data_IF_648953568517
#
_entry.id   IF_648953568517
#
_cell.length_a   1.000
_cell.length_b   1.000
_cell.length_c   1.000
_cell.angle_alpha   90.00
_cell.angle_beta   90.00
_cell.angle_gamma   90.00
#
_symmetry.space_group_name_H-M   'P 1'
#
loop_
_entity.id
_entity.type
_entity.pdbx_description
1 polymer ?
#
# COMPACT_ATOMS: atom_id res chain seq x y z
N UNK A 1 -10.64 -7.77 -3.52
CA UNK A 1 -10.57 -8.05 -2.57
C UNK A 1 -9.82 -7.26 -1.48
N UNK A 2 -10.02 -7.10 -0.08
CA UNK A 2 -9.59 -6.64 1.14
C UNK A 2 -9.23 -7.72 1.80
N UNK A 3 -7.80 -7.79 2.31
CA UNK A 3 -7.33 -8.99 3.63
C UNK A 3 -6.21 -8.63 3.85
N UNK A 4 -6.24 -8.76 5.32
CA UNK A 4 -5.27 -8.15 6.55
C UNK A 4 -3.58 -8.77 6.33
N UNK A 5 -3.92 -10.09 5.55
CA UNK A 5 -2.82 -10.94 5.47
C UNK A 5 -1.87 -11.38 6.12
N UNK A 6 -2.26 -11.22 7.67
CA UNK A 6 -1.44 -11.65 9.04
C UNK A 6 -1.14 -13.34 9.26
N UNK A 7 -2.43 -13.77 9.09
CA UNK A 7 -2.63 -15.39 9.25
C UNK A 7 -2.44 -16.21 7.89
N UNK A 8 -2.67 -15.20 6.98
CA UNK A 8 -3.18 -15.96 5.68
C UNK A 8 -1.68 -15.20 4.49
N UNK A 9 -0.84 -16.05 3.85
CA UNK A 9 0.21 -15.47 3.44
C UNK A 9 0.03 -14.84 2.28
N UNK A 10 0.27 -14.00 1.94
CA UNK A 10 -0.07 -13.15 -0.02
C UNK A 10 -0.35 -14.48 -0.90
N UNK A 11 0.53 -15.93 -0.97
CA UNK A 11 0.61 -16.34 -2.45
C UNK A 11 -0.58 -17.59 -2.19
N UNK A 12 -1.57 -17.56 -0.67
CA UNK A 12 -2.61 -18.75 -0.92
C UNK A 12 -3.96 -17.21 -1.35
N UNK A 13 -3.63 -16.28 -1.19
CA UNK A 13 -4.64 -15.25 -1.37
C UNK A 13 -5.40 -15.49 -2.64
N UNK A 14 -4.89 -15.92 -3.63
CA UNK A 14 -5.51 -16.08 -4.80
C UNK A 14 -6.29 -17.19 -4.80
N UNK A 15 -6.11 -18.22 -4.15
CA UNK A 15 -7.23 -19.40 -4.14
C UNK A 15 -8.09 -19.14 -3.54
N UNK A 16 -8.00 -18.52 -2.10
CA UNK A 16 -9.10 -17.20 -0.94
C UNK A 16 -9.93 -16.78 -2.35
N UNK A 17 -9.60 -15.66 -2.68
CA UNK A 17 -10.24 -15.39 -3.94
C UNK A 17 -11.08 -15.81 -4.93
N UNK A 18 -10.28 -17.06 -5.59
CA UNK A 18 -10.65 -17.69 -6.56
C UNK A 18 -12.31 -18.47 -6.04
N UNK A 19 -12.27 -19.13 -4.61
CA UNK A 19 -12.60 -19.90 -3.99
C UNK A 19 -14.16 -19.14 -3.76
N UNK A 20 -14.07 -17.64 -2.78
CA UNK A 20 -14.93 -16.92 -2.49
C UNK A 20 -15.34 -16.25 -3.48
N UNK A 21 -15.06 -15.77 -4.42
CA UNK A 21 -15.51 -14.90 -5.30
C UNK A 21 -15.34 -15.61 -6.79
N UNK A 22 -15.74 -17.19 -6.72
CA UNK A 22 -15.53 -18.14 -7.97
C UNK A 22 -16.33 -17.14 -9.12
N UNK A 23 -17.85 -16.63 -8.96
CA UNK A 23 -17.88 -16.09 -10.25
C UNK A 23 -16.95 -14.66 -10.56
N UNK A 24 -16.81 -13.73 -9.82
CA UNK A 24 -16.16 -12.43 -9.97
C UNK A 24 -15.13 -13.05 -10.39
N UNK A 25 -14.22 -14.19 -10.15
CA UNK A 25 -13.00 -14.61 -10.75
C UNK A 25 -13.01 -15.09 -12.15
N UNK A 26 -14.07 -15.82 -12.24
CA UNK A 26 -14.32 -16.40 -13.88
C UNK A 26 -14.70 -15.07 -14.57
N UNK A 27 -15.26 -14.06 -14.71
CA UNK A 27 -15.54 -12.64 -15.58
C UNK A 27 -14.98 -11.78 -15.39
N UNK A 28 -13.97 -11.53 -14.58
CA UNK A 28 -13.16 -10.28 -14.28
C UNK A 28 -11.93 -10.33 -15.09
N UNK A 29 -11.62 -9.43 -15.76
CA UNK A 29 -10.13 -9.78 -16.13
C UNK A 29 -9.15 -9.41 -16.07
N UNK A 30 -8.85 -8.80 -14.88
CA UNK A 30 -8.47 -7.40 -13.70
C UNK A 30 -8.92 -8.14 -12.09
N UNK A 31 -7.99 -8.71 -11.74
CA UNK A 31 -8.34 -8.87 -10.44
C UNK A 31 -7.28 -8.20 -9.10
N UNK A 32 -7.75 -7.73 -8.02
CA UNK A 32 -6.57 -7.07 -7.01
C UNK A 32 -7.12 -7.77 -5.76
N UNK A 33 -6.11 -7.52 -5.16
CA UNK A 33 -5.92 -8.35 -3.62
C UNK A 33 -5.37 -7.44 -2.89
N UNK A 34 -5.75 -6.06 -2.18
CA UNK A 34 -5.33 -5.10 -1.46
C UNK A 34 -5.20 -5.95 0.06
N UNK A 35 -3.78 -5.63 0.43
CA UNK A 35 -3.00 -6.19 2.22
C UNK A 35 -2.52 -5.83 2.67
N UNK A 36 -2.60 -5.37 3.94
CA UNK A 36 -2.19 -4.08 4.81
C UNK A 36 -1.12 -5.02 6.16
N UNK A 37 -0.95 -6.09 6.49
CA UNK A 37 -0.12 -6.60 7.60
C UNK A 37 1.26 -6.23 7.39
N UNK A 38 2.00 -6.14 6.03
CA UNK A 38 3.41 -5.66 6.62
C UNK A 38 3.75 -3.93 6.17
N UNK A 39 2.82 -3.48 6.14
CA UNK A 39 2.72 -2.05 6.13
C UNK A 39 4.14 -1.24 5.15
N UNK A 40 4.61 -1.65 4.23
CA UNK A 40 4.99 -1.15 3.19
C UNK A 40 4.87 -2.10 1.44
N UNK A 41 5.09 -0.94 0.45
CA UNK A 41 4.79 -1.65 -0.73
C UNK A 41 5.45 -2.74 -0.89
N UNK A 42 4.63 -3.74 -1.68
CA UNK A 42 4.96 -5.29 -1.76
C UNK A 42 3.98 -5.76 -2.84
N UNK A 43 4.43 -5.42 -4.24
CA UNK A 43 3.40 -5.99 -5.52
C UNK A 43 4.01 -7.73 -4.96
N UNK A 44 3.41 -8.61 -4.98
CA UNK A 44 3.28 -10.09 -4.84
C UNK A 44 3.83 -10.09 -6.40
N UNK A 45 5.40 -10.77 -6.98
CA UNK A 45 5.69 -10.72 -8.53
C UNK A 45 4.58 -11.76 -8.89
N UNK A 46 3.43 -11.70 -9.63
CA UNK A 46 2.75 -12.45 -10.93
C UNK A 46 2.57 -13.45 -10.10
N UNK A 47 1.21 -13.47 -9.21
CA UNK A 47 0.14 -14.97 -9.25
C UNK A 47 -0.47 -14.43 -10.47
N UNK A 48 -0.86 -15.68 -11.38
CA UNK A 48 -1.34 -15.91 -12.36
C UNK A 48 -2.95 -15.19 -12.06
N UNK A 49 -3.39 -14.31 -12.90
CA UNK A 49 -4.93 -13.64 -13.01
C UNK A 49 -5.09 -12.92 -11.75
N UNK A 50 -4.26 -12.55 -10.98
CA UNK A 50 -3.89 -11.47 -10.34
C UNK A 50 -3.24 -10.92 -9.34
N UNK A 51 -3.37 -9.39 -9.56
CA UNK A 51 -2.38 -8.34 -8.62
C UNK A 51 -2.68 -8.66 -7.25
N UNK A 52 -1.91 -9.33 -5.96
CA UNK A 52 -1.68 -9.23 -4.76
C UNK A 52 -0.83 -7.86 -4.71
N UNK A 53 -0.90 -6.75 -3.73
CA UNK A 53 -0.60 -5.87 -3.10
C UNK A 53 -0.68 -5.18 -1.83
N UNK A 54 0.69 -5.30 -1.09
CA UNK A 54 0.51 -4.52 0.61
C UNK A 54 0.89 -3.08 0.15
N UNK A 55 0.47 -2.07 0.41
CA UNK A 55 -0.01 -0.62 1.25
C UNK A 55 1.09 -0.29 2.59
N UNK A 56 2.06 0.96 2.50
CA UNK A 56 1.85 2.19 3.38
C UNK A 56 1.13 2.72 3.83
N UNK A 57 1.94 2.74 5.27
CA UNK A 57 0.79 3.50 5.92
C UNK A 57 1.05 4.73 6.37
N UNK A 58 0.13 5.68 7.44
CA UNK A 58 0.42 6.81 7.41
C UNK A 58 1.07 7.18 8.92
N UNK A 59 1.09 6.05 9.68
CA UNK A 59 1.24 5.97 11.04
C UNK A 59 2.58 5.84 11.13
N UNK A 60 3.16 6.79 12.16
CA UNK A 60 4.58 6.91 12.28
C UNK A 60 4.65 4.94 12.70
N UNK A 61 6.43 5.26 12.49
CA UNK A 61 7.03 3.53 12.70
C UNK A 61 7.00 3.64 14.58
N UNK A 62 6.82 2.56 15.30
CA UNK A 62 6.63 2.83 16.58
C UNK A 62 8.01 1.97 16.85
N UNK A 63 8.58 1.48 17.79
CA UNK A 63 9.93 1.25 19.06
C UNK A 63 10.37 -0.24 18.18
N UNK A 64 9.13 -1.06 18.12
CA UNK A 64 9.15 -2.46 17.67
C UNK A 64 9.73 -2.39 16.02
N UNK A 65 8.83 -1.50 15.37
CA UNK A 65 9.28 -1.05 14.13
C UNK A 65 10.41 -0.66 13.62
N UNK A 66 11.19 0.24 14.71
CA UNK A 66 12.49 0.53 14.69
C UNK A 66 13.20 -0.10 14.84
N UNK A 67 13.82 -1.25 16.06
CA UNK A 67 14.38 -2.35 16.37
C UNK A 67 14.23 -3.24 15.06
N UNK A 68 13.10 -3.82 14.36
CA UNK A 68 13.13 -4.61 13.80
C UNK A 68 13.86 -3.80 12.13
N UNK A 69 14.18 -3.02 12.26
CA UNK A 69 14.97 -2.34 10.94
C UNK A 69 13.94 -2.11 9.65
N UNK A 70 13.07 -2.30 10.34
CA UNK A 70 12.07 -1.51 8.87
C UNK A 70 11.65 0.17 8.83
N UNK A 71 11.96 0.31 8.03
CA UNK A 71 12.22 2.01 7.39
C UNK A 71 11.79 2.63 6.09
N UNK A 72 10.54 1.71 5.82
CA UNK A 72 9.47 2.13 4.62
C UNK A 72 9.24 3.61 5.12
N UNK A 73 8.83 4.15 3.66
CA UNK A 73 8.30 5.72 4.11
C UNK A 73 6.66 6.10 4.34
N UNK A 74 5.95 6.38 4.83
CA UNK A 74 4.94 6.72 5.64
C UNK A 74 4.18 7.70 4.17
N UNK A 75 3.18 6.89 3.82
CA UNK A 75 2.79 7.33 2.60
C UNK A 75 1.40 6.71 2.09
N UNK A 76 0.18 7.24 1.64
CA UNK A 76 -0.84 7.35 1.03
C UNK A 76 -0.33 7.01 -0.87
N UNK A 77 -1.13 5.82 -0.79
CA UNK A 77 -1.30 5.33 -2.62
C UNK A 77 -2.32 5.42 -2.69
N UNK A 78 -3.11 6.78 -4.06
CA UNK A 78 -4.52 6.80 -4.79
C UNK A 78 -4.07 5.70 -6.10
N UNK A 79 -4.79 5.08 -6.50
CA UNK A 79 -4.89 3.83 -7.21
C UNK A 79 -6.18 4.15 -8.09
N UNK A 80 -5.94 4.56 -9.70
CA UNK A 80 -7.40 4.87 -10.44
C UNK A 80 -7.31 3.82 -11.30
N UNK A 81 -8.22 2.90 -10.88
CA UNK A 81 -8.56 1.43 -11.20
C UNK A 81 -10.11 1.86 -12.55
N UNK A 82 -10.03 0.93 -13.40
CA UNK A 82 -11.25 0.96 -14.35
C UNK A 82 -11.41 -0.42 -14.97
N UNK A 83 -12.46 -0.74 -15.08
CA UNK A 83 -13.30 -1.47 -15.21
C UNK A 83 -12.69 -2.51 -16.58
N UNK A 84 -12.71 -1.49 -17.65
CA UNK A 84 -12.28 -2.30 -18.69
C UNK A 84 -10.60 -2.49 -19.27
N UNK A 85 -9.87 -1.46 -18.29
CA UNK A 85 -8.34 -0.71 -18.50
C UNK A 85 -7.80 -1.68 -17.66
N UNK A 86 -8.45 -2.13 -15.99
CA UNK A 86 -7.43 -2.59 -15.50
C UNK A 86 -7.04 -0.56 -14.41
N UNK A 87 -5.91 -1.36 -14.05
CA UNK A 87 -5.19 0.13 -13.35
C UNK A 87 -4.67 1.09 -14.23
N UNK A 88 -5.27 2.43 -14.24
CA UNK A 88 -4.58 3.97 -14.82
C UNK A 88 -3.78 4.26 -14.65
N UNK A 89 -3.50 4.34 -13.16
CA UNK A 89 -2.80 5.26 -13.23
C UNK A 89 -2.54 5.42 -11.28
N UNK A 90 -1.51 5.95 -10.89
CA UNK A 90 -1.47 6.03 -9.38
C UNK A 90 -0.67 7.44 -9.13
N UNK A 91 -1.13 7.77 -7.53
CA UNK A 91 -0.30 9.19 -7.27
C UNK A 91 -0.29 8.73 -5.71
N UNK A 92 1.00 9.10 -5.19
CA UNK A 92 1.71 8.73 -4.48
C UNK A 92 1.39 10.20 -3.42
N UNK A 93 1.00 10.41 -2.31
CA UNK A 93 1.07 11.03 -1.53
C UNK A 93 1.53 11.38 -0.27
N UNK A 94 3.16 11.54 0.13
CA UNK A 94 3.94 11.52 1.54
C UNK A 94 3.51 11.72 2.39
N UNK A 95 3.70 11.40 3.52
CA UNK A 95 2.93 11.93 4.87
C UNK A 95 3.40 13.21 5.42
N UNK A 96 4.32 13.83 4.71
CA UNK A 96 4.96 15.15 4.64
C UNK A 96 3.36 16.12 4.17
N UNK A 97 3.51 15.55 2.62
CA UNK A 97 2.69 16.34 1.93
C UNK A 97 1.44 16.39 2.38
N UNK A 98 0.39 15.02 3.28
CA UNK A 98 -0.52 14.82 3.80
C UNK A 98 -0.67 15.92 4.83
N UNK A 99 0.09 16.04 5.30
CA UNK A 99 0.09 17.25 6.73
C UNK A 99 -0.05 18.25 6.17
N UNK A 100 0.93 18.74 5.13
CA UNK A 100 0.82 19.91 4.38
C UNK A 100 -0.14 20.66 4.46
N UNK A 101 -1.21 19.68 3.39
CA UNK A 101 -2.59 19.86 3.26
C UNK A 101 -3.48 19.74 4.29
N UNK A 102 -4.06 18.59 5.11
CA UNK A 102 -4.18 19.06 6.34
C UNK A 102 -4.05 19.98 7.33
N UNK A 103 -2.98 20.34 7.41
CA UNK A 103 -2.30 21.97 8.13
C UNK A 103 -3.03 23.18 7.05
N UNK A 104 -3.28 22.95 6.19
CA UNK A 104 -3.26 24.17 5.08
C UNK A 104 -2.33 25.41 5.10
N UNK A 105 -0.56 24.59 5.16
CA UNK A 105 0.75 24.91 4.73
C UNK A 105 0.86 25.06 3.64
N UNK A 106 1.96 26.24 3.41
CA UNK A 106 2.46 26.15 1.78
C UNK A 106 3.05 24.61 1.83
N UNK A 107 3.30 23.95 0.70
CA UNK A 107 3.72 22.73 0.11
C UNK A 107 4.98 23.11 0.42
N UNK A 108 5.59 21.59 0.98
CA UNK A 108 6.79 21.68 1.39
C UNK A 108 7.43 22.16 2.83
N UNK A 109 6.02 22.52 3.43
CA UNK A 109 6.75 22.96 4.96
C UNK A 109 7.47 21.97 5.62
N UNK A 110 6.34 20.86 5.74
CA UNK A 110 6.73 19.79 6.39
C UNK A 110 8.01 19.06 6.20
N UNK A 111 8.13 18.73 5.19
CA UNK A 111 9.40 18.43 4.14
C UNK A 111 10.55 18.81 4.42
N UNK A 112 10.61 20.56 4.56
CA UNK A 112 11.74 20.96 4.71
C UNK A 112 11.91 21.26 6.70
N UNK A 113 11.12 20.51 7.02
CA UNK A 113 11.27 20.72 8.68
C UNK A 113 11.65 19.60 9.26
N UNK A 114 11.96 18.29 8.73
CA UNK A 114 12.87 17.16 8.80
C UNK A 114 14.37 17.61 9.35
N UNK A 115 14.46 17.88 10.27
CA UNK A 115 15.91 17.89 10.69
C UNK A 115 16.73 17.85 10.14
N UNK A 116 17.68 18.97 10.48
CA UNK A 116 19.02 18.78 9.65
C UNK A 116 19.73 17.04 10.37
N UNK A 117 19.80 16.33 9.41
CA UNK A 117 20.20 15.29 9.67
C UNK A 117 21.42 15.03 10.71
N UNK A 118 21.30 14.67 11.88
CA UNK A 118 22.15 14.20 12.88
C UNK A 118 23.23 13.42 12.21
N UNK A 119 24.12 13.96 12.21
CA UNK A 119 25.29 13.40 11.10
C UNK A 119 26.08 12.92 12.62
N UNK A 120 25.90 11.20 12.12
CA UNK A 120 26.59 10.71 13.32
C UNK A 120 28.18 10.60 13.09
#
# INVERSE_FOLDING_TARGET
MCHHSDKCKPAQLAQVMATDFNQDWGEASYRYIDIGHIHHRMVAKEHPGVTIESWNQLAPADKYAHDGGWRSRSCLTVVLRSKTYGEKGRITLTAEEVKDRIDSLEPGTTSARRREVYTV
#
